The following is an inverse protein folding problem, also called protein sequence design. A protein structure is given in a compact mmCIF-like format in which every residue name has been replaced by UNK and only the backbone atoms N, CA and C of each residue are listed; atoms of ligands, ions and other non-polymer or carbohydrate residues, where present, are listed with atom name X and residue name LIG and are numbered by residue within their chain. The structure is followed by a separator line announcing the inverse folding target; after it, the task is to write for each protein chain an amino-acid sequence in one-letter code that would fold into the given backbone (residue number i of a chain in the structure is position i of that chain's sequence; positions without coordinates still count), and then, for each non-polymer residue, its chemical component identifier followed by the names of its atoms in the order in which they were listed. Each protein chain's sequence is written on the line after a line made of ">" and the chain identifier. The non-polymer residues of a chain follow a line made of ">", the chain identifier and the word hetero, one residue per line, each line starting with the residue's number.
data_IF_320774829790
#
_entry.id   IF_320774829790
#
_cell.length_a   1.000
_cell.length_b   1.000
_cell.length_c   1.000
_cell.angle_alpha   90.00
_cell.angle_beta   90.00
_cell.angle_gamma   90.00
#
_symmetry.space_group_name_H-M   'P 1'
#
loop_
_entity.id
_entity.type
_entity.pdbx_description
1 polymer ?
#
# COMPACT_ATOMS: atom_id res chain seq x y z
N UNK A 1 -53.19 -16.49 24.66
CA UNK A 1 -52.40 -15.68 25.92
C UNK A 1 -51.19 -15.33 25.67
N UNK A 2 -51.22 -13.48 25.47
CA UNK A 2 -49.95 -12.72 25.66
C UNK A 2 -48.79 -12.95 26.88
N UNK A 3 -47.91 -13.51 27.11
CA UNK A 3 -47.36 -13.02 28.61
C UNK A 3 -46.94 -12.22 28.50
N UNK A 4 -46.59 -11.11 28.87
CA UNK A 4 -45.90 -10.15 28.82
C UNK A 4 -45.02 -10.00 30.29
N UNK A 5 -43.27 -10.19 30.34
CA UNK A 5 -42.68 -10.46 31.24
C UNK A 5 -41.57 -8.89 30.98
N UNK A 6 -41.97 -8.21 31.93
CA UNK A 6 -40.81 -6.97 32.22
C UNK A 6 -39.99 -7.50 33.09
N UNK A 7 -38.80 -7.17 32.84
CA UNK A 7 -37.20 -7.44 34.03
C UNK A 7 -36.10 -7.08 33.01
N UNK A 8 -35.37 -7.16 33.80
CA UNK A 8 -33.52 -6.80 33.31
C UNK A 8 -32.90 -7.98 33.17
N UNK A 9 -32.39 -8.08 31.57
CA UNK A 9 -31.59 -9.44 31.56
C UNK A 9 -29.93 -8.92 30.92
N UNK A 10 -29.26 -9.54 31.72
CA UNK A 10 -27.61 -8.59 31.97
C UNK A 10 -27.12 -9.44 30.36
N UNK A 11 -27.43 -10.55 29.94
CA UNK A 11 -26.89 -10.55 28.57
C UNK A 11 -28.03 -11.33 27.55
N UNK A 12 -27.51 -12.03 26.46
CA UNK A 12 -28.46 -12.59 25.84
C UNK A 12 -28.58 -14.01 26.18
N UNK A 13 -29.84 -14.61 26.14
CA UNK A 13 -30.65 -16.12 26.88
C UNK A 13 -30.65 -17.22 25.53
N UNK A 14 -29.97 -18.24 25.71
CA UNK A 14 -30.51 -19.43 24.54
C UNK A 14 -31.21 -20.43 25.10
N UNK A 15 -32.16 -20.83 24.69
CA UNK A 15 -32.84 -21.86 25.06
C UNK A 15 -32.84 -23.20 24.02
N UNK A 16 -31.64 -24.29 23.96
CA UNK A 16 -31.33 -24.98 22.78
C UNK A 16 -32.51 -25.88 22.47
N UNK A 17 -32.91 -26.47 23.39
CA UNK A 17 -34.10 -27.42 23.48
C UNK A 17 -35.54 -27.46 22.96
N UNK A 18 -35.56 -25.90 23.21
CA UNK A 18 -37.19 -25.43 22.84
C UNK A 18 -36.76 -24.42 21.33
N UNK A 19 -35.76 -24.11 20.67
CA UNK A 19 -35.58 -23.47 20.17
C UNK A 19 -35.50 -21.08 19.70
N UNK A 20 -35.92 -21.21 21.11
CA UNK A 20 -36.47 -19.90 21.77
C UNK A 20 -34.74 -19.37 22.16
N UNK A 21 -34.66 -18.29 20.96
CA UNK A 21 -33.39 -17.03 21.69
C UNK A 21 -33.83 -15.67 22.31
N UNK A 22 -33.72 -15.28 23.17
CA UNK A 22 -33.84 -13.75 23.72
C UNK A 22 -32.47 -13.50 24.03
N UNK A 23 -32.60 -12.27 23.05
CA UNK A 23 -31.79 -10.92 22.89
C UNK A 23 -31.35 -10.05 23.37
N UNK A 24 -30.72 -9.41 24.04
CA UNK A 24 -30.82 -8.32 24.66
C UNK A 24 -30.96 -7.36 23.78
N UNK A 25 -31.77 -5.67 23.82
CA UNK A 25 -31.79 -4.99 23.20
C UNK A 25 -31.03 -4.08 23.57
N UNK A 26 -29.55 -4.18 23.60
CA UNK A 26 -28.53 -2.87 23.51
C UNK A 26 -28.48 -2.52 22.37
N UNK A 27 -28.06 -1.12 22.20
CA UNK A 27 -28.45 -0.71 20.40
C UNK A 27 -27.36 -1.40 20.01
N UNK A 28 -27.77 -2.11 18.54
CA UNK A 28 -27.11 -2.60 18.24
C UNK A 28 -25.96 -1.77 17.21
N UNK A 29 -24.93 -2.16 18.00
CA UNK A 29 -22.95 -1.49 17.18
C UNK A 29 -23.03 -2.00 16.18
N UNK A 30 -23.76 -1.14 14.82
CA UNK A 30 -23.11 -1.38 13.58
C UNK A 30 -21.75 -1.61 13.69
N UNK A 31 -21.84 -2.97 13.65
CA UNK A 31 -20.07 -3.16 13.32
C UNK A 31 -19.99 -2.34 12.20
N UNK A 32 -19.18 -1.89 12.62
CA UNK A 32 -18.26 -1.08 11.27
C UNK A 32 -17.55 -2.10 10.72
N UNK A 33 -18.61 -2.83 9.39
CA UNK A 33 -17.89 -3.60 8.29
C UNK A 33 -17.28 -2.45 7.83
N UNK A 34 -15.98 -2.62 8.31
CA UNK A 34 -14.75 -1.96 7.63
C UNK A 34 -15.64 -1.90 6.25
N UNK A 35 -15.69 -0.72 5.63
CA UNK A 35 -15.94 -0.82 3.60
C UNK A 35 -14.15 -1.19 3.34
N UNK A 36 -14.15 -2.66 2.93
CA UNK A 36 -13.47 -2.70 1.90
C UNK A 36 -14.12 -1.94 0.85
N UNK A 37 -13.04 -0.77 0.63
CA UNK A 37 -13.23 -0.10 -0.48
C UNK A 37 -13.40 -0.75 -1.18
N UNK A 38 -14.88 -1.29 -1.67
CA UNK A 38 -15.55 -1.90 -3.03
C UNK A 38 -14.64 -1.78 -4.04
N UNK A 39 -13.48 -2.26 -4.66
CA UNK A 39 -12.23 -2.07 -5.74
C UNK A 39 -12.95 -0.60 -6.24
N UNK A 40 -12.13 0.97 -6.15
CA UNK A 40 -12.79 1.94 -6.72
C UNK A 40 -12.74 1.13 -8.65
N UNK A 41 -13.71 1.13 -8.80
CA UNK A 41 -13.43 0.91 -10.41
C UNK A 41 -13.35 2.03 -11.13
N UNK A 42 -11.77 1.90 -11.52
CA UNK A 42 -11.01 3.05 -12.03
C UNK A 42 -11.44 3.25 -13.06
N UNK A 43 -13.12 3.71 -13.62
CA UNK A 43 -13.25 4.26 -14.69
C UNK A 43 -12.30 5.09 -15.08
N UNK A 44 -11.16 5.05 -16.34
CA UNK A 44 -10.34 5.98 -16.55
C UNK A 44 -11.40 6.82 -17.83
N UNK A 45 -11.26 8.37 -18.11
CA UNK A 45 -12.04 8.99 -18.62
C UNK A 45 -11.09 8.83 -19.96
N UNK A 46 -11.44 8.87 -21.15
CA UNK A 46 -10.36 9.00 -22.24
C UNK A 46 -11.24 10.20 -23.16
N UNK A 47 -10.09 10.35 -23.28
CA UNK A 47 -10.61 11.69 -24.48
C UNK A 47 -9.38 11.73 -26.29
N UNK A 48 -9.87 12.09 -26.57
CA UNK A 48 -9.21 11.80 -28.28
C UNK A 48 -7.83 12.34 -28.38
N UNK A 49 -6.94 10.94 -29.07
CA UNK A 49 -5.56 11.45 -29.08
C UNK A 49 -4.66 10.87 -27.73
N UNK A 50 -5.56 10.37 -26.78
CA UNK A 50 -5.12 10.02 -25.46
C UNK A 50 -3.80 8.80 -25.99
N UNK A 51 -2.91 8.80 -25.07
CA UNK A 51 -2.31 7.56 -25.31
C UNK A 51 -2.17 6.44 -24.27
N UNK A 52 -2.75 5.22 -24.56
CA UNK A 52 -3.38 4.07 -24.01
C UNK A 52 -2.28 2.52 -23.98
N UNK A 53 -2.38 2.02 -23.09
CA UNK A 53 -1.58 0.92 -23.43
C UNK A 53 -3.14 -0.32 -23.49
N UNK A 54 -2.95 -0.94 -24.32
CA UNK A 54 -3.71 -2.31 -24.81
C UNK A 54 -2.72 -3.99 -24.40
N UNK A 55 -3.17 -5.00 -23.62
CA UNK A 55 -3.37 -5.46 -23.26
C UNK A 55 -2.14 -6.38 -24.07
N UNK A 56 -2.85 -6.87 -25.50
CA UNK A 56 -2.06 -7.62 -26.36
C UNK A 56 -0.85 -7.23 -27.50
N UNK A 57 -1.34 -5.74 -28.06
CA UNK A 57 -0.48 -4.78 -28.75
C UNK A 57 -0.27 -3.36 -28.43
N UNK A 58 -0.10 -3.44 -26.92
CA UNK A 58 1.43 -2.45 -26.34
C UNK A 58 0.24 -0.83 -26.59
N UNK A 59 1.25 -0.04 -27.07
CA UNK A 59 1.32 1.31 -26.87
C UNK A 59 0.41 2.00 -28.15
N UNK A 60 -1.12 2.55 -28.21
CA UNK A 60 -1.72 2.74 -28.74
C UNK A 60 -2.12 4.65 -28.89
N UNK A 61 -3.30 5.20 -29.48
CA UNK A 61 -3.46 6.30 -29.41
C UNK A 61 -5.49 5.97 -29.35
N UNK A 62 -6.31 6.64 -28.79
CA UNK A 62 -7.18 6.18 -28.60
C UNK A 62 -8.38 7.68 -29.38
N UNK A 63 -8.85 6.71 -30.50
CA UNK A 63 -9.29 7.83 -31.60
C UNK A 63 -11.05 7.67 -31.53
N UNK A 64 -11.60 7.55 -30.15
CA UNK A 64 -13.30 7.84 -29.94
C UNK A 64 -13.90 6.64 -30.03
N UNK A 65 -15.50 6.82 -29.72
CA UNK A 65 -15.92 5.80 -30.32
C UNK A 65 -16.52 5.78 -31.37
N UNK A 66 -16.87 4.48 -31.83
CA UNK A 66 -17.76 4.14 -33.42
C UNK A 66 -18.52 3.11 -33.41
N UNK A 67 -20.09 3.80 -33.54
CA UNK A 67 -20.81 2.21 -33.92
C UNK A 67 -20.99 1.88 -35.31
N UNK A 68 -20.78 0.44 -35.09
CA UNK A 68 -20.75 -0.58 -36.30
C UNK A 68 -21.35 -2.03 -36.19
N UNK A 69 -22.73 -2.01 -37.04
CA UNK A 69 -23.58 -3.18 -37.01
C UNK A 69 -24.66 -3.26 -35.37
N UNK A 70 -24.94 -1.94 -34.72
CA UNK A 70 -25.46 -1.81 -33.85
C UNK A 70 -24.94 -1.67 -32.49
N UNK A 71 -23.50 -1.94 -32.25
CA UNK A 71 -22.44 -2.45 -31.74
C UNK A 71 -21.36 -1.25 -31.40
N UNK A 72 -21.16 -0.93 -29.94
CA UNK A 72 -20.16 0.26 -29.67
C UNK A 72 -18.77 -0.41 -29.65
N UNK A 73 -17.99 0.29 -30.33
CA UNK A 73 -16.58 -0.22 -29.97
C UNK A 73 -15.70 1.72 -29.95
N UNK A 74 -14.74 1.57 -28.89
CA UNK A 74 -13.54 2.15 -29.33
C UNK A 74 -12.06 2.27 -30.26
N UNK A 75 -12.35 2.73 -31.10
CA UNK A 75 -11.12 3.09 -32.18
C UNK A 75 -9.66 3.28 -31.84
N UNK A 76 -8.98 2.43 -31.84
CA UNK A 76 -7.40 2.44 -31.30
C UNK A 76 -6.70 3.02 -32.63
N UNK A 77 -5.76 3.84 -32.57
CA UNK A 77 -4.82 3.77 -33.84
C UNK A 77 -3.54 3.34 -32.94
N UNK A 78 -2.33 2.51 -33.64
CA UNK A 78 -1.34 2.37 -33.99
C UNK A 78 -0.46 2.62 -34.99
N UNK A 79 0.85 2.28 -34.79
CA UNK A 79 1.94 2.60 -36.21
C UNK A 79 1.64 2.28 -37.37
N UNK A 80 2.37 2.74 -38.49
CA UNK A 80 1.64 2.47 -40.10
C UNK A 80 0.18 2.49 -39.62
N UNK A 81 -0.36 3.36 -39.25
CA UNK A 81 -1.84 4.24 -39.54
C UNK A 81 -2.65 3.05 -39.14
N UNK A 82 -2.25 1.90 -38.55
CA UNK A 82 -3.02 0.36 -38.43
C UNK A 82 -4.43 0.63 -37.21
N UNK A 83 -5.31 0.51 -37.26
CA UNK A 83 -6.94 0.58 -36.41
C UNK A 83 -7.29 -0.84 -35.97
N UNK A 84 -7.15 -0.81 -34.85
CA UNK A 84 -8.15 -1.42 -33.87
C UNK A 84 -9.28 -1.27 -33.59
N UNK A 85 -10.62 -2.30 -33.63
CA UNK A 85 -12.02 -1.60 -32.90
C UNK A 85 -12.19 -2.83 -31.62
N UNK A 86 -12.23 -1.97 -30.96
CA UNK A 86 -12.18 -2.95 -29.40
C UNK A 86 -13.63 -2.29 -28.85
N UNK A 87 -14.20 -3.22 -28.63
CA UNK A 87 -15.83 -3.60 -28.62
C UNK A 87 -15.97 -2.77 -27.61
N UNK A 88 -16.94 -2.22 -26.99
CA UNK A 88 -17.00 -0.91 -25.92
C UNK A 88 -17.10 -2.02 -24.28
N UNK A 89 -17.45 -3.43 -24.96
CA UNK A 89 -17.63 -3.73 -23.61
C UNK A 89 -16.18 -4.86 -22.93
N UNK A 90 -15.51 -4.36 -23.81
CA UNK A 90 -14.16 -4.77 -23.53
C UNK A 90 -12.89 -3.61 -23.09
N UNK A 91 -13.84 -2.53 -22.36
CA UNK A 91 -12.64 -1.27 -22.15
C UNK A 91 -11.72 -1.57 -21.24
N UNK A 92 -12.00 -3.16 -20.33
CA UNK A 92 -10.84 -3.53 -19.31
C UNK A 92 -9.49 -4.01 -20.08
N UNK A 93 -9.47 -4.13 -21.56
CA UNK A 93 -8.27 -4.39 -21.94
C UNK A 93 -7.44 -2.98 -21.93
N UNK A 94 -7.84 -1.96 -21.76
CA UNK A 94 -6.61 -0.82 -22.01
C UNK A 94 -6.93 -0.13 -20.68
N UNK A 95 -5.72 0.75 -20.50
CA UNK A 95 -5.29 1.72 -19.55
C UNK A 95 -4.98 2.62 -20.13
N UNK A 96 -4.75 3.87 -19.31
CA UNK A 96 -3.92 4.84 -19.45
C UNK A 96 -2.53 4.79 -19.63
N UNK A 97 -1.76 5.79 -20.62
CA UNK A 97 -0.34 5.49 -20.64
C UNK A 97 0.18 6.13 -19.45
N UNK A 98 0.86 5.89 -18.34
CA UNK A 98 1.80 6.72 -17.02
C UNK A 98 2.97 6.62 -17.40
N UNK A 99 3.55 7.36 -16.84
CA UNK A 99 5.37 7.29 -17.02
C UNK A 99 6.19 7.57 -17.93
N UNK A 100 5.63 7.39 -18.97
CA UNK A 100 6.44 7.37 -20.16
C UNK A 100 6.75 8.95 -20.54
N UNK A 101 7.65 9.32 -20.69
CA UNK A 101 8.37 10.74 -21.41
C UNK A 101 8.75 10.46 -22.97
N UNK A 102 9.15 9.66 -23.20
CA UNK A 102 9.36 9.58 -25.01
C UNK A 102 8.46 8.20 -25.72
N UNK A 103 7.34 8.70 -26.38
CA UNK A 103 6.10 8.03 -26.08
C UNK A 103 6.33 7.60 -27.67
N UNK A 104 6.04 5.84 -27.86
CA UNK A 104 6.44 5.22 -29.18
C UNK A 104 5.22 4.64 -29.41
N UNK A 105 4.16 4.36 -29.87
CA UNK A 105 2.90 3.44 -30.74
C UNK A 105 3.72 2.26 -31.09
N UNK A 106 3.13 0.96 -30.87
CA UNK A 106 3.09 -0.23 -30.81
C UNK A 106 2.82 -0.34 -32.42
N UNK A 107 3.39 -1.74 -33.06
CA UNK A 107 2.72 -2.32 -34.58
C UNK A 107 2.39 -3.12 -33.87
N UNK A 108 1.03 -3.60 -34.86
CA UNK A 108 0.51 -4.68 -34.14
C UNK A 108 0.32 -5.93 -34.08
N UNK A 109 1.38 -6.08 -35.51
CA UNK A 109 2.20 -6.87 -36.02
C UNK A 109 3.41 -7.74 -35.43
N UNK A 110 3.78 -7.00 -34.51
CA UNK A 110 5.18 -6.92 -34.29
C UNK A 110 5.37 -7.51 -32.73
N UNK A 111 6.00 -8.85 -32.30
CA UNK A 111 6.47 -9.35 -31.49
C UNK A 111 7.05 -8.56 -30.31
N UNK A 112 7.86 -7.99 -30.70
CA UNK A 112 8.59 -6.62 -29.78
C UNK A 112 7.59 -6.53 -28.59
N UNK A 113 6.50 -6.05 -28.65
CA UNK A 113 5.72 -5.87 -27.28
C UNK A 113 5.06 -7.25 -26.54
N UNK A 114 4.81 -8.60 -27.53
CA UNK A 114 4.89 -9.57 -26.19
C UNK A 114 6.62 -10.10 -25.84
N UNK A 115 7.51 -10.07 -26.44
CA UNK A 115 8.94 -10.36 -25.41
C UNK A 115 9.25 -9.40 -25.02
N UNK A 116 8.73 -7.97 -24.81
CA UNK A 116 8.82 -6.78 -23.92
C UNK A 116 8.31 -7.84 -22.39
N UNK A 117 6.77 -7.44 -22.93
CA UNK A 117 6.02 -8.33 -22.00
C UNK A 117 6.36 -9.79 -20.99
N UNK A 118 6.40 -11.03 -21.94
CA UNK A 118 7.57 -11.79 -20.94
C UNK A 118 8.96 -11.57 -20.33
N UNK A 119 9.82 -10.77 -20.73
CA UNK A 119 11.09 -10.29 -20.21
C UNK A 119 10.33 -9.33 -18.67
N UNK A 120 9.30 -8.56 -19.16
CA UNK A 120 8.85 -7.78 -17.47
C UNK A 120 8.20 -8.86 -16.72
N UNK A 121 7.72 -9.97 -17.40
CA UNK A 121 7.21 -10.94 -16.55
C UNK A 121 8.04 -11.58 -15.60
N UNK A 122 9.32 -12.37 -16.68
CA UNK A 122 10.37 -12.55 -15.65
C UNK A 122 11.09 -11.51 -14.94
N UNK A 123 11.07 -10.90 -14.55
CA UNK A 123 11.70 -10.00 -13.83
C UNK A 123 10.93 -9.77 -13.01
N UNK A 124 9.49 -9.46 -12.78
CA UNK A 124 8.65 -9.92 -11.94
C UNK A 124 8.56 -10.76 -10.87
N UNK A 125 8.74 -11.88 -11.21
CA UNK A 125 8.95 -13.18 -10.96
C UNK A 125 10.19 -13.19 -10.01
N UNK A 126 11.20 -12.69 -11.07
CA UNK A 126 12.91 -12.67 -9.70
C UNK A 126 13.01 -11.71 -8.56
N UNK A 127 11.91 -10.25 -8.95
CA UNK A 127 11.84 -9.26 -8.04
C UNK A 127 10.78 -10.47 -6.66
N UNK A 128 10.04 -11.16 -6.94
CA UNK A 128 9.07 -11.85 -6.00
C UNK A 128 9.90 -13.07 -5.48
N UNK A 129 10.59 -13.69 -6.22
CA UNK A 129 11.05 -14.46 -5.69
C UNK A 129 12.37 -13.67 -4.25
N UNK A 130 13.24 -12.90 -4.52
CA UNK A 130 13.88 -11.82 -3.74
C UNK A 130 13.06 -11.86 -2.67
N UNK A 131 11.80 -11.40 -2.89
CA UNK A 131 10.86 -10.82 -1.70
C UNK A 131 10.73 -12.01 -0.59
N UNK A 132 10.15 -12.95 -1.41
CA UNK A 132 10.25 -14.33 -0.40
C UNK A 132 11.35 -14.95 0.41
N UNK A 133 12.41 -14.44 0.23
CA UNK A 133 13.77 -14.65 0.43
C UNK A 133 14.24 -13.91 1.98
N UNK A 134 13.73 -12.28 0.83
CA UNK A 134 13.87 -11.46 2.41
C UNK A 134 12.80 -11.79 3.63
N UNK A 135 11.45 -12.33 3.25
CA UNK A 135 10.47 -12.55 4.26
C UNK A 135 10.95 -13.91 5.09
N UNK A 136 11.58 -14.92 4.39
CA UNK A 136 11.70 -16.04 5.42
C UNK A 136 12.70 -15.81 6.63
N UNK A 137 13.23 -14.42 6.22
CA UNK A 137 14.30 -14.25 7.78
C UNK A 137 13.74 -13.41 8.80
N UNK A 138 12.65 -13.09 8.43
CA UNK A 138 11.34 -12.83 8.76
C UNK A 138 11.04 -13.60 10.40
N UNK A 139 11.05 -15.19 9.71
CA UNK A 139 10.52 -15.82 10.85
C UNK A 139 11.80 -16.55 11.66
N UNK A 140 13.32 -16.13 11.15
CA UNK A 140 14.54 -15.99 12.42
C UNK A 140 14.16 -15.56 13.56
N UNK A 141 14.34 -15.78 14.59
CA UNK A 141 14.46 -15.16 15.90
C UNK A 141 15.68 -14.18 16.19
N UNK A 142 15.21 -12.69 16.73
CA UNK A 142 15.89 -11.95 16.73
C UNK A 142 17.22 -12.39 17.91
N UNK A 143 18.61 -11.71 17.61
CA UNK A 143 19.59 -12.71 18.63
C UNK A 143 19.60 -11.52 19.66
N UNK A 144 19.21 -10.47 19.82
CA UNK A 144 18.65 -8.84 21.03
C UNK A 144 17.80 -8.65 20.70
N UNK A 145 16.57 -8.72 22.20
CA UNK A 145 15.88 -7.95 21.94
C UNK A 145 15.77 -6.78 22.62
N UNK A 146 15.19 -5.49 21.95
CA UNK A 146 15.48 -3.83 22.25
C UNK A 146 14.51 -4.23 23.52
N UNK A 147 15.21 -3.10 24.08
CA UNK A 147 14.09 -2.90 25.58
C UNK A 147 13.04 -2.09 25.10
N UNK A 148 12.43 -2.40 26.35
CA UNK A 148 10.98 -1.89 26.32
C UNK A 148 11.20 -0.33 27.46
N UNK A 149 12.41 0.09 27.07
CA UNK A 149 12.21 1.39 28.09
C UNK A 149 11.48 2.47 27.95
N UNK A 150 10.19 3.04 28.50
CA UNK A 150 10.07 4.02 28.42
C UNK A 150 10.53 5.55 28.93
N UNK A 151 11.49 5.65 29.77
CA UNK A 151 11.90 6.71 30.28
C UNK A 151 13.05 7.18 28.97
N UNK A 152 13.55 6.54 28.00
CA UNK A 152 14.28 7.15 27.11
C UNK A 152 13.17 7.41 26.35
N UNK A 153 12.26 6.50 25.57
CA UNK A 153 11.27 7.09 24.77
C UNK A 153 10.48 8.42 24.94
N UNK A 154 10.15 8.93 26.13
CA UNK A 154 9.75 9.77 27.10
C UNK A 154 10.45 11.07 26.44
N UNK A 155 12.29 11.02 27.46
CA UNK A 155 12.78 12.29 26.90
C UNK A 155 13.22 12.75 25.81
N UNK A 156 13.29 11.50 25.05
CA UNK A 156 13.33 11.38 23.38
C UNK A 156 12.43 12.70 22.85
N UNK A 157 11.17 12.34 23.32
CA UNK A 157 10.14 12.56 23.10
C UNK A 157 9.76 14.23 23.45
N UNK A 158 10.20 14.70 24.79
CA UNK A 158 10.29 15.57 25.24
C UNK A 158 11.41 16.55 24.52
N UNK A 159 12.90 16.06 23.98
CA UNK A 159 13.58 16.80 24.17
C UNK A 159 13.25 17.35 22.20
N UNK A 160 11.85 16.85 21.61
CA UNK A 160 11.81 17.21 20.42
C UNK A 160 10.73 18.36 19.72
N UNK A 161 11.52 19.19 19.22
CA UNK A 161 11.13 20.52 19.23
C UNK A 161 9.60 21.15 19.27
N UNK A 162 9.01 20.37 18.21
CA UNK A 162 7.91 20.28 17.56
C UNK A 162 6.95 19.23 18.21
N UNK A 163 5.78 19.90 18.16
CA UNK A 163 4.30 18.58 18.21
C UNK A 163 4.39 17.77 17.32
N UNK A 164 4.96 16.50 17.73
CA UNK A 164 4.08 15.33 16.77
C UNK A 164 2.94 15.26 16.08
N UNK A 165 2.51 15.10 14.96
CA UNK A 165 1.93 14.78 14.47
C UNK A 165 0.72 13.33 14.47
N UNK A 166 -0.47 13.01 14.35
CA UNK A 166 -0.89 11.95 14.63
C UNK A 166 -0.49 10.87 13.54
N UNK A 167 0.07 11.01 12.89
CA UNK A 167 0.63 10.26 11.53
C UNK A 167 2.07 9.84 11.92
N UNK A 168 2.82 10.65 12.45
CA UNK A 168 4.49 10.55 12.89
C UNK A 168 3.98 9.78 14.24
N UNK A 169 3.04 10.16 15.35
CA UNK A 169 3.18 8.94 16.58
C UNK A 169 2.40 7.72 16.06
N UNK A 170 1.90 7.36 15.54
CA UNK A 170 1.08 6.45 14.76
C UNK A 170 2.84 5.39 14.31
N UNK A 171 3.17 5.83 13.35
CA UNK A 171 4.87 5.44 13.13
C UNK A 171 5.70 5.31 13.65
N UNK A 172 5.83 6.03 14.67
CA UNK A 172 6.67 5.88 15.80
C UNK A 172 6.52 4.31 16.83
N UNK A 173 5.12 4.36 17.15
CA UNK A 173 4.68 3.66 17.62
C UNK A 173 4.85 1.77 17.21
N UNK A 174 4.58 2.20 15.85
CA UNK A 174 4.61 0.84 15.28
C UNK A 174 6.20 0.65 14.55
N UNK A 175 7.19 1.66 14.61
CA UNK A 175 8.31 1.04 14.77
C UNK A 175 8.86 0.45 16.10
N UNK A 176 8.14 1.04 17.17
CA UNK A 176 8.76 0.27 18.25
C UNK A 176 8.02 -1.10 18.98
N UNK A 177 6.83 -0.90 18.34
CA UNK A 177 6.19 -2.62 17.85
C UNK A 177 6.89 -3.81 17.46
N UNK A 178 7.12 -3.20 15.91
CA UNK A 178 8.45 -3.78 15.19
C UNK A 178 9.43 -4.12 16.14
N UNK A 179 10.23 -3.33 16.51
CA UNK A 179 11.11 -3.48 17.80
C UNK A 179 11.41 -4.39 18.81
N UNK A 180 9.93 -4.63 19.26
CA UNK A 180 10.09 -4.92 20.50
C UNK A 180 9.61 -6.70 19.74
N UNK A 181 8.67 -6.95 18.67
CA UNK A 181 8.22 -7.90 18.06
C UNK A 181 9.45 -8.76 17.18
N UNK A 182 9.24 -10.76 17.63
CA UNK A 182 10.50 -11.49 17.25
C UNK A 182 10.37 -10.97 15.67
N UNK A 183 11.57 -11.30 14.96
CA UNK A 183 11.56 -11.07 13.52
C UNK A 183 12.54 -9.76 13.42
N UNK A 184 12.82 -10.09 11.88
CA UNK A 184 13.85 -8.76 11.62
C UNK A 184 12.73 -7.97 11.07
N UNK A 185 13.01 -6.11 11.44
CA UNK A 185 12.23 -5.48 10.87
C UNK A 185 12.24 -5.14 9.57
N UNK A 186 11.42 -4.72 8.58
CA UNK A 186 11.57 -4.26 7.41
C UNK A 186 10.46 -3.55 7.52
N UNK A 187 10.53 -1.97 7.37
CA UNK A 187 9.69 -0.73 7.61
C UNK A 187 9.74 -0.03 6.93
N UNK A 188 9.19 0.95 5.53
CA UNK A 188 9.38 1.90 4.87
C UNK A 188 8.27 3.01 5.52
N UNK A 189 8.96 3.89 5.70
CA UNK A 189 8.56 5.48 5.91
C UNK A 189 7.97 6.25 4.95
N UNK A 190 6.46 6.58 4.85
CA UNK A 190 6.67 7.55 3.38
C UNK A 190 6.04 8.95 4.06
N UNK A 191 6.84 9.65 3.20
CA UNK A 191 6.15 11.42 4.12
C UNK A 191 6.73 12.20 3.23
N UNK A 192 6.34 13.46 2.62
CA UNK A 192 6.85 14.39 2.41
C UNK A 192 7.58 14.96 3.12
N UNK A 193 8.81 16.33 2.49
CA UNK A 193 10.00 16.67 2.89
C UNK A 193 9.76 17.90 4.10
N UNK A 194 9.95 17.40 5.35
CA UNK A 194 9.64 18.28 6.18
C UNK A 194 8.86 17.65 7.51
N UNK A 195 8.14 16.06 7.06
CA UNK A 195 7.43 15.76 7.89
C UNK A 195 7.67 14.84 9.06
N UNK A 196 8.99 15.13 9.83
CA UNK A 196 10.11 14.55 10.35
C UNK A 196 10.07 12.96 10.51
N UNK A 197 10.25 12.81 8.93
CA UNK A 197 11.05 11.34 9.02
C UNK A 197 12.13 11.01 9.72
N UNK A 198 12.91 11.81 9.82
CA UNK A 198 14.29 11.94 10.38
C UNK A 198 13.84 11.84 11.89
N UNK A 199 13.16 12.26 12.37
CA UNK A 199 12.86 12.34 14.41
C UNK A 199 12.51 10.92 14.25
N UNK A 200 11.30 10.12 13.21
CA UNK A 200 11.21 8.52 13.63
C UNK A 200 11.99 7.84 13.64
N UNK A 201 13.21 8.11 12.33
CA UNK A 201 14.35 7.05 12.34
C UNK A 201 16.07 7.15 13.61
N UNK A 202 15.75 8.64 14.06
CA UNK A 202 16.37 8.83 15.40
C UNK A 202 15.90 8.08 16.47
N UNK A 203 14.82 8.43 16.83
CA UNK A 203 14.18 7.52 17.82
C UNK A 203 14.32 5.96 17.97
N UNK A 204 14.18 5.09 16.70
CA UNK A 204 14.35 4.29 16.03
C UNK A 204 16.17 3.58 16.32
N UNK A 205 16.83 4.60 15.78
CA UNK A 205 18.06 4.38 16.06
C UNK A 205 18.81 4.73 17.60
N UNK A 206 17.91 5.47 18.47
CA UNK A 206 18.29 5.58 19.70
C UNK A 206 18.49 4.58 20.58
N UNK A 207 17.11 4.14 20.43
CA UNK A 207 16.42 2.97 20.95
C UNK A 207 17.05 1.08 20.46
N UNK A 208 17.45 1.48 19.72
CA UNK A 208 18.33 0.17 19.26
C UNK A 208 19.89 0.43 20.04
N UNK A 209 20.70 1.07 19.75
CA UNK A 209 21.70 1.68 20.76
C UNK A 209 22.05 1.64 22.17
N UNK A 210 20.65 2.35 22.57
CA UNK A 210 20.42 1.54 24.11
C UNK A 210 20.43 0.69 24.30
N UNK A 211 19.66 -0.35 23.53
CA UNK A 211 19.71 -2.42 23.68
C UNK A 211 21.09 -2.58 23.55
N UNK A 212 22.09 -1.95 23.38
CA UNK A 212 23.76 -2.85 23.33
C UNK A 212 23.79 -2.85 21.46
N UNK A 213 22.83 -2.62 20.76
CA UNK A 213 23.22 -3.00 19.30
C UNK A 213 23.65 -1.70 18.49
N UNK A 214 24.31 -1.84 17.41
CA UNK A 214 24.70 -0.87 16.71
C UNK A 214 24.36 -0.39 15.80
N UNK A 215 23.79 0.93 15.17
CA UNK A 215 23.23 1.35 14.62
C UNK A 215 24.04 1.85 13.19
N UNK A 216 23.40 0.93 12.24
CA UNK A 216 24.17 2.15 11.04
C UNK A 216 23.44 3.01 9.93
N UNK A 217 23.16 3.91 9.55
CA UNK A 217 22.37 5.28 8.82
C UNK A 217 23.33 5.63 7.56
N UNK A 218 22.74 4.76 6.56
CA UNK A 218 23.16 4.92 4.89
C UNK A 218 22.30 5.77 4.60
N UNK A 219 23.06 6.73 3.91
CA UNK A 219 22.66 7.99 2.84
C UNK A 219 22.96 7.62 1.31
N UNK A 220 22.30 8.49 0.46
CA UNK A 220 23.35 8.55 -0.90
C UNK A 220 23.96 9.46 -1.50
N UNK A 221 24.50 10.78 -0.06
CA UNK A 221 25.15 11.58 -0.66
C UNK A 221 26.08 12.44 1.07
N UNK A 222 26.83 12.52 0.67
CA UNK A 222 28.03 13.32 1.75
C UNK A 222 27.97 14.28 2.64
N UNK A 223 26.80 14.92 1.84
CA UNK A 223 25.76 16.59 2.05
C UNK A 223 24.70 15.76 3.26
N UNK A 224 24.07 14.45 2.67
CA UNK A 224 23.20 13.69 3.43
C UNK A 224 23.67 13.71 4.94
N UNK A 225 24.73 13.05 4.45
CA UNK A 225 25.55 12.34 5.80
C UNK A 225 25.94 13.08 6.78
N UNK A 226 26.18 14.03 6.43
CA UNK A 226 26.77 15.05 7.20
C UNK A 226 25.45 16.18 8.17
N UNK A 227 24.32 16.17 6.98
CA UNK A 227 23.21 16.89 7.73
C UNK A 227 22.69 15.50 8.71
N UNK A 228 22.85 14.36 8.70
CA UNK A 228 22.37 13.32 9.59
C UNK A 228 23.03 13.14 10.95
N UNK A 229 24.55 13.29 10.55
CA UNK A 229 25.69 13.60 11.89
C UNK A 229 25.22 14.28 12.50
N UNK A 230 25.09 15.78 11.93
CA UNK A 230 24.67 17.28 12.65
C UNK A 230 23.92 16.98 14.13
N UNK A 231 22.19 16.76 13.16
CA UNK A 231 21.24 15.78 13.94
C UNK A 231 21.20 15.10 14.88
N UNK A 232 21.77 14.13 14.62
CA UNK A 232 22.00 13.08 15.67
C UNK A 232 22.94 13.20 16.50
N UNK A 233 24.24 14.22 16.62
CA UNK A 233 24.99 14.56 17.58
C UNK A 233 24.41 15.54 18.73
N UNK A 234 23.72 16.24 18.30
CA UNK A 234 22.56 17.14 18.96
C UNK A 234 21.40 16.99 20.03
N UNK A 235 21.14 15.67 19.52
CA UNK A 235 20.21 14.90 20.13
C UNK A 235 20.19 13.74 21.13
#
# INVERSE_FOLDING_TARGET
>A
NSIYIDGHINGNIFIYDSGIAIIKHDNIKKVNKNNQKRSEEYFYSYKWGDYITHVDYGVGIYRGLVKKHNKDYLKLEYANNSTIHLLAQRIDMIAPLVGTKNIKINNIGNRAWSGRKKKTEKNIQDIIADMVDVNKNRLLRREVAYKKEDYLEKLLGESFPYTETGDQAAAIKDIYKDMVTPGLMDRLIIGDVGFGKTEVALRAAAKAAFSGVLVMVVVPTTILANQHYILFKNR
#
